data_IF_506194589281
#
_entry.id   IF_506194589281
#
_cell.length_a   1.000
_cell.length_b   1.000
_cell.length_c   1.000
_cell.angle_alpha   90.00
_cell.angle_beta   90.00
_cell.angle_gamma   90.00
#
_symmetry.space_group_name_H-M   'P 1'
#
loop_
_entity.id
_entity.type
_entity.pdbx_description
1 polymer ?
#
# COMPACT_ATOMS: atom_id res chain seq x y z
N UNK A 1 -22.76 37.09 9.44
CA UNK A 1 -21.93 35.94 9.38
C UNK A 1 -22.76 35.01 10.04
N UNK A 2 -23.48 34.18 9.47
CA UNK A 2 -24.00 33.03 9.74
C UNK A 2 -23.25 32.14 11.00
N UNK A 3 -23.69 32.17 12.13
CA UNK A 3 -23.00 31.25 13.34
C UNK A 3 -23.17 29.97 13.28
N UNK A 4 -23.99 29.09 12.35
CA UNK A 4 -24.83 28.13 12.53
C UNK A 4 -24.46 26.85 11.49
N UNK A 5 -23.97 28.36 10.40
CA UNK A 5 -23.54 27.43 8.81
C UNK A 5 -22.46 26.40 8.54
N UNK A 6 -22.86 25.01 8.59
CA UNK A 6 -21.51 24.02 8.22
C UNK A 6 -21.52 24.53 7.02
N UNK A 7 -20.23 24.88 6.66
CA UNK A 7 -19.86 25.57 4.95
C UNK A 7 -19.76 23.86 4.72
N UNK A 8 -20.17 23.00 3.56
CA UNK A 8 -19.50 21.92 2.78
C UNK A 8 -18.78 21.59 1.62
N UNK A 9 -17.93 21.55 1.57
CA UNK A 9 -16.55 21.53 0.54
C UNK A 9 -16.82 20.30 -0.32
N UNK A 10 -18.01 20.66 -1.07
CA UNK A 10 -18.43 19.45 -2.35
C UNK A 10 -17.64 19.48 -3.47
N UNK A 11 -16.59 18.30 -4.00
CA UNK A 11 -15.95 18.46 -5.23
C UNK A 11 -17.17 18.85 -6.39
N UNK A 12 -16.69 19.49 -6.88
CA UNK A 12 -16.78 20.27 -8.41
C UNK A 12 -16.74 19.40 -9.57
N UNK A 13 -17.42 18.25 -10.36
CA UNK A 13 -17.24 17.19 -11.50
C UNK A 13 -16.07 17.16 -12.12
N UNK A 14 -15.07 18.37 -12.15
CA UNK A 14 -13.93 17.97 -12.97
C UNK A 14 -12.78 17.55 -11.92
N UNK A 15 -12.96 18.10 -10.83
CA UNK A 15 -11.88 18.11 -9.52
C UNK A 15 -12.42 16.42 -8.85
N UNK A 16 -13.91 15.74 -8.92
CA UNK A 16 -13.77 14.64 -8.60
C UNK A 16 -13.40 13.49 -10.04
N UNK A 17 -13.52 14.00 -11.16
CA UNK A 17 -12.75 13.52 -12.49
C UNK A 17 -11.24 13.26 -12.22
N UNK A 18 -10.53 14.04 -11.48
CA UNK A 18 -8.78 14.24 -11.46
C UNK A 18 -8.79 13.32 -10.22
N UNK A 19 -9.23 13.67 -9.22
CA UNK A 19 -9.69 12.51 -8.05
C UNK A 19 -9.48 11.34 -8.69
N UNK A 20 -10.33 10.91 -9.55
CA UNK A 20 -10.27 8.80 -9.92
C UNK A 20 -9.53 9.07 -10.74
N UNK A 21 -9.08 9.68 -11.70
CA UNK A 21 -7.98 9.29 -12.59
C UNK A 21 -6.78 9.18 -11.71
N UNK A 22 -6.15 9.63 -10.63
CA UNK A 22 -4.89 9.98 -9.71
C UNK A 22 -5.15 8.19 -8.90
N UNK A 23 -6.43 8.04 -8.23
CA UNK A 23 -6.61 6.76 -7.72
C UNK A 23 -6.51 6.05 -8.55
N UNK A 24 -6.94 5.65 -9.25
CA UNK A 24 -6.37 4.62 -10.55
C UNK A 24 -5.34 4.21 -10.71
N UNK A 25 -4.99 5.61 -11.23
CA UNK A 25 -2.85 5.64 -11.26
C UNK A 25 -2.44 4.98 -10.35
N UNK A 26 -2.97 5.19 -9.29
CA UNK A 26 -1.85 4.68 -7.44
C UNK A 26 -2.29 3.27 -7.36
N UNK A 27 -3.50 2.74 -7.60
CA UNK A 27 -4.01 1.64 -7.23
C UNK A 27 -3.31 0.58 -8.40
N UNK A 28 -3.07 0.70 -10.08
CA UNK A 28 -1.90 0.45 -10.46
C UNK A 28 -0.82 -0.14 -10.23
N UNK A 29 -0.18 1.22 -9.68
CA UNK A 29 1.28 1.22 -9.46
C UNK A 29 1.27 0.73 -7.91
N UNK A 30 0.48 0.12 -7.10
CA UNK A 30 0.11 -0.43 -5.97
C UNK A 30 0.27 -2.01 -5.92
N UNK A 31 -0.45 -2.43 -6.87
CA UNK A 31 -0.64 -3.57 -7.67
C UNK A 31 0.59 -4.41 -8.14
N UNK A 32 0.89 -3.27 -9.27
CA UNK A 32 2.18 -3.79 -9.58
C UNK A 32 3.49 -3.94 -8.89
N UNK A 33 3.34 -2.85 -8.09
CA UNK A 33 4.34 -3.07 -6.65
C UNK A 33 4.42 -4.65 -5.56
N UNK A 34 3.01 -4.58 -5.50
CA UNK A 34 2.65 -5.92 -4.93
C UNK A 34 3.16 -6.94 -5.81
N UNK A 35 2.61 -7.39 -6.74
CA UNK A 35 3.24 -8.64 -7.77
C UNK A 35 4.91 -8.57 -7.99
N UNK A 36 5.45 -7.65 -8.25
CA UNK A 36 7.14 -7.61 -7.47
C UNK A 36 7.50 -8.16 -6.18
N UNK A 37 6.94 -7.85 -5.54
CA UNK A 37 7.25 -8.11 -3.97
C UNK A 37 6.86 -9.74 -4.10
N UNK A 38 5.38 -10.24 -4.39
CA UNK A 38 5.20 -11.34 -4.46
C UNK A 38 6.34 -12.54 -5.35
N UNK A 39 6.46 -11.79 -6.45
CA UNK A 39 7.63 -12.48 -7.67
C UNK A 39 8.98 -12.81 -7.12
N UNK A 40 9.20 -11.91 -5.99
CA UNK A 40 10.60 -11.77 -5.62
C UNK A 40 10.44 -12.64 -4.15
N UNK A 41 9.29 -12.52 -3.47
CA UNK A 41 9.49 -13.71 -2.01
C UNK A 41 9.16 -14.98 -2.58
N UNK A 42 8.78 -15.39 -3.94
CA UNK A 42 8.88 -16.53 -4.63
C UNK A 42 10.13 -17.18 -5.52
N UNK A 43 10.57 -16.20 -5.96
CA UNK A 43 12.04 -16.83 -5.89
C UNK A 43 12.92 -16.37 -5.18
N UNK A 44 13.22 -15.94 -4.00
CA UNK A 44 14.36 -15.41 -3.02
C UNK A 44 13.50 -16.41 -1.72
N UNK A 45 12.81 -16.92 -1.08
CA UNK A 45 12.54 -18.07 -0.35
C UNK A 45 13.13 -19.41 -0.38
N UNK A 46 13.72 -19.49 0.55
CA UNK A 46 14.29 -21.16 0.77
C UNK A 46 13.66 -22.20 0.71
N UNK A 47 13.07 -23.62 0.79
CA UNK A 47 12.43 -24.34 1.09
C UNK A 47 13.29 -25.14 2.50
N UNK A 48 14.53 -24.42 3.31
CA UNK A 48 14.94 -25.05 4.60
C UNK A 48 13.92 -24.32 5.52
N UNK A 49 13.06 -25.74 5.20
CA UNK A 49 12.72 -25.88 7.06
C UNK A 49 13.92 -26.12 8.03
N UNK A 50 14.38 -24.91 8.75
CA UNK A 50 14.97 -25.19 9.86
C UNK A 50 13.87 -26.29 11.25
N UNK A 51 14.92 -26.97 12.11
CA UNK A 51 14.03 -28.17 12.86
C UNK A 51 13.09 -27.56 13.48
N UNK A 52 13.13 -26.13 13.84
CA UNK A 52 11.99 -25.52 14.84
C UNK A 52 10.86 -25.08 14.16
N UNK A 53 10.31 -25.04 12.66
CA UNK A 53 9.02 -24.39 12.32
C UNK A 53 9.12 -22.96 12.08
N UNK A 54 9.93 -22.20 12.82
CA UNK A 54 9.52 -21.03 12.06
C UNK A 54 10.43 -20.66 10.82
N UNK A 55 9.71 -20.43 9.69
CA UNK A 55 9.85 -19.63 8.28
C UNK A 55 11.09 -18.58 8.17
N UNK A 56 11.95 -18.60 6.86
CA UNK A 56 13.15 -18.10 6.60
C UNK A 56 12.70 -16.62 7.48
N UNK A 57 13.66 -16.29 8.10
CA UNK A 57 13.98 -15.04 8.80
C UNK A 57 14.53 -13.84 7.44
N UNK A 58 13.49 -13.41 6.70
CA UNK A 58 13.73 -12.03 5.66
C UNK A 58 13.74 -11.13 7.37
N UNK A 59 15.31 -11.02 7.33
CA UNK A 59 15.45 -9.90 8.70
C UNK A 59 15.27 -8.38 8.25
N UNK A 60 14.34 -8.08 8.37
CA UNK A 60 14.33 -6.63 8.72
C UNK A 60 14.48 -6.13 10.01
N UNK A 61 16.18 -5.87 9.84
CA UNK A 61 16.37 -5.63 11.36
C UNK A 61 15.69 -4.18 11.77
N UNK A 62 14.95 -4.95 12.85
CA UNK A 62 13.88 -3.49 13.59
C UNK A 62 15.02 -2.92 14.21
N UNK A 63 15.10 -1.38 14.50
CA UNK A 63 16.16 -0.34 15.18
C UNK A 63 16.30 -0.98 16.61
N UNK A 64 16.92 -0.92 16.93
CA UNK A 64 17.45 -1.31 18.76
C UNK A 64 16.95 0.36 19.31
N UNK A 65 16.01 -0.12 20.41
CA UNK A 65 15.37 0.78 21.59
C UNK A 65 17.12 1.22 22.32
#
# INVERSE_FOLDING_TARGET
MLLNYQYRCYLETSQKAQLNNWLRVAQYWYNWQLGDRFTWWETNRSNYIVPSGDCCYLSCSLPPT
#
